data_IF_825893557178
#
_entry.id   IF_825893557178
#
_cell.length_a   1.000
_cell.length_b   1.000
_cell.length_c   1.000
_cell.angle_alpha   90.00
_cell.angle_beta   90.00
_cell.angle_gamma   90.00
#
_symmetry.space_group_name_H-M   'P 1'
#
loop_
_entity.id
_entity.type
_entity.pdbx_description
1 polymer ?
#
# COMPACT_ATOMS: atom_id res chain seq x y z
N UNK A 1 -22.96 9.15 27.99
CA UNK A 1 -21.71 9.11 27.50
C UNK A 1 -20.96 8.35 26.61
N UNK A 2 -21.35 7.94 25.44
CA UNK A 2 -20.78 6.82 24.79
C UNK A 2 -19.17 6.88 23.96
N UNK A 3 -17.89 6.45 25.12
CA UNK A 3 -16.85 6.66 24.69
C UNK A 3 -17.07 5.04 23.92
N UNK A 4 -16.76 5.80 22.74
CA UNK A 4 -16.48 5.02 21.83
C UNK A 4 -14.80 5.12 21.31
N UNK A 5 -13.89 3.88 22.00
CA UNK A 5 -12.47 4.29 21.89
C UNK A 5 -12.74 3.85 20.70
N UNK A 6 -11.36 4.77 19.97
CA UNK A 6 -10.94 4.83 18.82
C UNK A 6 -10.10 4.25 18.68
N UNK A 7 -10.08 2.77 18.78
CA UNK A 7 -8.92 1.81 18.44
C UNK A 7 -8.61 2.36 16.99
N UNK A 8 -7.79 3.07 16.29
CA UNK A 8 -6.82 3.14 15.33
C UNK A 8 -6.18 1.32 15.50
N UNK A 9 -6.26 0.50 14.98
CA UNK A 9 -5.69 -0.65 14.82
C UNK A 9 -4.26 -0.46 14.42
N UNK A 10 -3.19 -0.10 15.18
CA UNK A 10 -1.82 -0.21 14.79
C UNK A 10 -1.53 -1.19 13.78
N UNK A 11 -1.97 -2.55 13.97
CA UNK A 11 -2.08 -3.97 12.86
C UNK A 11 -3.45 -4.30 12.62
N UNK A 12 -3.37 -4.08 11.71
CA UNK A 12 -4.74 -5.26 10.47
C UNK A 12 -4.41 -5.84 9.80
N UNK A 13 -5.02 -7.14 10.02
CA UNK A 13 -5.06 -8.46 9.32
C UNK A 13 -6.45 -8.14 7.92
N UNK A 14 -5.75 -8.68 7.09
CA UNK A 14 -6.75 -8.71 5.61
C UNK A 14 -6.33 -9.74 5.36
N UNK A 15 -7.87 -10.32 4.96
CA UNK A 15 -7.96 -11.53 3.82
C UNK A 15 -7.55 -11.03 2.36
N UNK A 16 -6.42 -11.25 1.21
CA UNK A 16 -5.67 -11.17 0.04
C UNK A 16 -6.91 -11.30 -0.76
N UNK A 17 -8.17 -11.36 -0.78
CA UNK A 17 -9.27 -11.41 -1.47
C UNK A 17 -9.55 -9.07 -2.14
N UNK A 18 -8.55 -9.29 -3.04
CA UNK A 18 -8.60 -8.19 -3.39
C UNK A 18 -6.44 -7.35 -3.71
N UNK A 19 -6.50 -7.72 -5.16
CA UNK A 19 -5.44 -6.74 -5.50
C UNK A 19 -5.77 -5.26 -5.33
N UNK A 20 -5.68 -4.91 -4.28
CA UNK A 20 -6.49 -3.27 -4.41
C UNK A 20 -5.23 -2.64 -4.24
N UNK A 21 -5.00 -2.04 -5.27
CA UNK A 21 -3.49 -1.46 -5.46
C UNK A 21 -3.41 0.49 -4.77
N UNK A 22 -4.48 0.39 -3.56
CA UNK A 22 -3.94 1.39 -2.54
C UNK A 22 -4.28 0.99 -1.28
N UNK A 23 -4.50 -0.09 -0.61
CA UNK A 23 -4.78 -0.15 0.51
C UNK A 23 -3.36 -0.11 1.26
N UNK A 24 -2.50 -0.58 1.24
CA UNK A 24 -1.18 -0.77 1.46
C UNK A 24 -0.65 0.71 1.89
N UNK A 25 -0.94 1.69 0.59
CA UNK A 25 -0.17 3.16 0.33
C UNK A 25 -1.06 4.06 1.38
N UNK A 26 -2.75 3.81 1.49
CA UNK A 26 -3.20 4.43 2.52
C UNK A 26 -2.97 3.94 3.95
N UNK A 27 -2.61 2.73 4.13
CA UNK A 27 -2.65 2.31 5.82
C UNK A 27 -1.10 2.81 6.18
N UNK A 28 -0.10 2.59 5.53
CA UNK A 28 0.99 3.53 5.63
C UNK A 28 0.92 4.63 6.02
N UNK A 29 0.15 5.34 5.15
CA UNK A 29 0.24 7.07 5.59
C UNK A 29 -0.80 7.48 6.74
N UNK A 30 -1.84 6.18 6.97
CA UNK A 30 -1.94 6.49 8.40
C UNK A 30 -1.27 5.91 9.70
N UNK A 31 -0.28 5.31 9.73
CA UNK A 31 0.34 4.63 10.31
C UNK A 31 -0.07 3.38 10.98
N UNK A 32 -0.79 2.50 9.84
CA UNK A 32 -1.42 1.23 9.80
C UNK A 32 -0.30 0.22 9.70
N UNK A 33 0.15 -0.67 10.22
CA UNK A 33 0.70 -1.93 9.37
C UNK A 33 -0.52 -2.78 9.17
N UNK A 34 -0.26 -3.00 7.66
CA UNK A 34 -1.08 -4.40 7.04
C UNK A 34 -0.61 -5.18 7.13
N UNK A 35 -1.18 -6.37 7.35
CA UNK A 35 -0.79 -8.05 7.76
C UNK A 35 -1.56 -8.68 6.38
N UNK A 36 -1.47 -8.79 5.74
CA UNK A 36 -2.35 -9.51 4.26
C UNK A 36 -2.10 -11.33 4.63
N UNK A 37 -2.75 -11.86 4.67
CA UNK A 37 -2.77 -13.53 4.59
C UNK A 37 -2.30 -13.96 2.94
N UNK A 38 -0.99 -13.81 2.79
CA UNK A 38 -0.30 -14.29 1.68
C UNK A 38 -0.34 -15.29 1.12
N UNK A 39 -1.39 -15.93 0.24
CA UNK A 39 -1.80 -17.47 0.07
C UNK A 39 -0.76 -17.84 -0.93
N UNK A 40 -0.37 -16.89 -2.18
CA UNK A 40 0.28 -17.48 -3.24
C UNK A 40 1.18 -16.27 -3.76
N UNK A 41 2.37 -16.05 -3.18
CA UNK A 41 3.50 -15.20 -3.53
C UNK A 41 3.96 -15.28 -4.87
N UNK A 42 4.05 -16.49 -5.66
CA UNK A 42 4.37 -16.38 -7.23
C UNK A 42 3.55 -15.76 -7.55
N UNK A 43 2.04 -15.23 -7.69
CA UNK A 43 1.77 -14.81 -8.74
C UNK A 43 1.54 -13.00 -8.25
N UNK A 44 2.36 -12.81 -7.03
CA UNK A 44 2.01 -11.08 -6.86
C UNK A 44 3.52 -10.44 -7.54
N UNK A 45 3.26 -9.08 -8.18
CA UNK A 45 4.47 -8.23 -8.83
C UNK A 45 4.91 -7.87 -7.94
N UNK A 46 6.37 -7.95 -8.04
CA UNK A 46 7.03 -6.70 -7.44
C UNK A 46 7.39 -5.65 -7.83
N UNK A 47 7.79 -4.89 -7.83
CA UNK A 47 8.60 -3.54 -8.73
C UNK A 47 9.92 -2.53 -8.24
N UNK A 48 10.24 -2.43 -9.02
CA UNK A 48 12.18 -2.05 -8.89
C UNK A 48 12.09 -0.48 -8.24
N UNK A 49 12.95 0.14 -7.77
CA UNK A 49 13.15 1.14 -7.51
C UNK A 49 13.65 2.07 -8.65
N UNK A 50 14.10 1.11 -9.17
CA UNK A 50 14.96 1.70 -10.59
C UNK A 50 15.20 0.90 -11.65
N UNK A 51 14.99 0.69 -12.95
CA UNK A 51 15.03 0.13 -14.33
C UNK A 51 16.70 -0.54 -14.37
N UNK A 52 17.62 0.64 -13.93
CA UNK A 52 19.00 -0.26 -14.47
C UNK A 52 19.67 -0.43 -13.18
N UNK A 53 18.61 -1.09 -11.80
CA UNK A 53 18.96 -2.47 -11.21
C UNK A 53 19.24 -3.44 -11.48
N UNK A 54 20.34 -4.67 -11.60
CA UNK A 54 20.22 -5.77 -11.45
C UNK A 54 20.13 -6.66 -11.11
N UNK A 55 18.97 -7.58 -10.67
CA UNK A 55 19.34 -7.91 -9.28
C UNK A 55 19.46 -9.90 -9.79
N UNK A 56 20.67 -10.43 -9.71
CA UNK A 56 21.17 -11.99 -9.89
C UNK A 56 20.11 -12.89 -9.86
N UNK A 57 20.11 -13.10 -8.46
CA UNK A 57 18.88 -14.14 -8.44
C UNK A 57 17.81 -13.92 -8.46
N UNK A 58 16.88 -12.72 -8.46
CA UNK A 58 15.76 -12.24 -8.10
C UNK A 58 14.98 -11.17 -9.38
N UNK A 59 15.47 -10.85 -10.22
CA UNK A 59 15.00 -10.26 -11.87
C UNK A 59 14.09 -10.41 -11.94
N UNK A 60 13.73 -11.74 -12.57
CA UNK A 60 12.54 -12.68 -12.77
C UNK A 60 11.08 -11.86 -11.79
N UNK A 61 11.29 -11.76 -10.66
CA UNK A 61 10.18 -11.54 -10.05
C UNK A 61 10.16 -9.96 -10.05
N UNK A 62 10.55 -8.80 -10.65
CA UNK A 62 9.93 -7.80 -11.21
C UNK A 62 9.36 -7.72 -12.23
N UNK A 63 8.28 -6.58 -12.08
CA UNK A 63 7.49 -7.28 -13.53
C UNK A 63 7.46 -5.51 -13.74
N UNK A 64 7.98 -4.32 -13.28
CA UNK A 64 8.42 -2.97 -13.53
C UNK A 64 8.83 -2.03 -12.66
N UNK A 65 8.94 -0.90 -13.06
CA UNK A 65 9.55 0.34 -12.40
C UNK A 65 8.56 1.32 -10.88
N UNK A 66 8.53 1.51 -9.83
CA UNK A 66 7.74 2.50 -9.34
C UNK A 66 7.99 3.95 -10.29
N UNK A 67 7.38 4.88 -9.89
CA UNK A 67 7.21 6.19 -10.35
C UNK A 67 7.15 6.68 -9.43
N UNK A 68 8.88 7.22 -9.12
CA UNK A 68 8.58 8.04 -7.46
C UNK A 68 8.52 9.28 -7.73
N UNK A 69 8.00 9.26 -9.22
CA UNK A 69 7.93 11.46 -9.83
C UNK A 69 6.47 11.42 -9.14
N UNK A 70 5.38 10.09 -9.72
CA UNK A 70 3.81 10.47 -9.37
C UNK A 70 3.90 10.88 -7.80
N UNK A 71 4.61 10.11 -7.10
CA UNK A 71 4.10 10.05 -5.42
C UNK A 71 4.77 11.18 -5.00
N UNK A 72 5.83 11.64 -5.22
CA UNK A 72 6.54 13.06 -4.73
C UNK A 72 6.02 13.95 -5.22
N UNK A 73 5.03 14.25 -6.47
CA UNK A 73 3.97 15.53 -6.90
C UNK A 73 2.84 15.56 -6.38
N UNK A 74 2.08 13.94 -5.54
CA UNK A 74 0.87 14.17 -5.10
C UNK A 74 1.22 13.64 -3.70
N UNK A 75 1.99 13.73 -3.02
CA UNK A 75 2.37 13.28 -1.53
C UNK A 75 1.97 14.11 -0.62
N UNK A 76 1.79 15.31 -0.86
CA UNK A 76 0.75 16.17 -0.04
C UNK A 76 -0.49 16.18 -0.32
N UNK A 77 -0.96 15.90 -1.11
CA UNK A 77 -2.43 15.47 -1.03
C UNK A 77 -2.45 14.02 -0.79
N UNK A 78 -1.86 13.08 -0.88
CA UNK A 78 -2.32 11.65 0.33
C UNK A 78 -2.12 11.74 1.49
N UNK A 79 -1.31 13.27 1.83
CA UNK A 79 -1.22 13.20 3.25
C UNK A 79 -2.22 14.18 3.74
N UNK A 80 -3.21 15.12 2.86
CA UNK A 80 -4.20 15.76 3.30
C UNK A 80 -5.36 14.74 3.64
N UNK A 81 -5.95 13.61 3.09
CA UNK A 81 -5.98 12.67 2.53
C UNK A 81 -6.41 11.95 3.92
N UNK A 82 -5.17 11.45 4.06
CA UNK A 82 -4.49 10.68 5.72
C UNK A 82 -5.16 11.83 6.82
N UNK A 83 -4.76 13.10 6.83
CA UNK A 83 -5.21 14.27 7.87
C UNK A 83 -6.54 13.69 8.18
N UNK A 84 -7.28 13.99 6.99
CA UNK A 84 -9.05 14.31 7.10
C UNK A 84 -9.26 12.77 7.68
N UNK A 85 -9.08 11.90 7.56
CA UNK A 85 -9.36 10.29 8.02
C UNK A 85 -8.79 10.93 9.32
N UNK A 86 -8.15 10.82 9.99
CA UNK A 86 -7.96 11.06 11.06
C UNK A 86 -8.20 12.07 12.00
N UNK A 87 -8.88 12.86 11.09
CA UNK A 87 -9.77 13.86 11.69
C UNK A 87 -10.88 13.62 11.57
N UNK A 88 -11.45 12.08 11.59
CA UNK A 88 -12.97 11.96 11.68
C UNK A 88 -13.65 12.65 10.22
N UNK A 89 -13.28 13.31 9.37
CA UNK A 89 -13.83 13.79 8.58
C UNK A 89 -14.75 13.23 7.34
N UNK A 90 -13.95 12.27 7.14
CA UNK A 90 -13.81 11.51 5.63
C UNK A 90 -13.58 9.75 6.28
N UNK A 91 -13.86 8.84 6.01
CA UNK A 91 -13.67 7.15 6.74
C UNK A 91 -12.77 6.81 5.43
N UNK A 92 -11.82 5.52 6.17
CA UNK A 92 -11.18 4.97 4.95
C UNK A 92 -11.97 4.71 4.20
N UNK A 93 -12.60 3.49 4.14
CA UNK A 93 -13.66 3.02 3.02
C UNK A 93 -14.44 3.94 2.01
N UNK A 94 -14.95 5.26 2.56
CA UNK A 94 -15.40 6.03 1.62
C UNK A 94 -14.19 6.86 0.24
N UNK A 95 -12.84 6.91 0.97
CA UNK A 95 -12.08 6.81 0.11
C UNK A 95 -11.72 6.28 -1.22
N UNK A 96 -10.95 4.36 0.23
CA UNK A 96 -10.95 3.59 -0.69
C UNK A 96 -12.39 3.41 -2.14
N UNK A 97 -13.01 3.60 -1.77
CA UNK A 97 -14.50 3.77 -2.92
C UNK A 97 -13.93 4.28 -3.77
N UNK A 98 -13.98 6.04 -3.49
CA UNK A 98 -14.02 6.80 -4.74
C UNK A 98 -12.84 7.02 -5.36
N UNK A 99 -11.74 6.37 -4.41
CA UNK A 99 -9.98 5.37 -5.34
C UNK A 99 -10.23 5.23 -6.84
N UNK A 100 -11.31 3.65 -5.79
CA UNK A 100 -11.81 2.29 -6.71
C UNK A 100 -12.53 2.96 -8.12
N UNK A 101 -13.67 4.34 -7.81
CA UNK A 101 -14.76 4.53 -8.81
C UNK A 101 -13.88 5.70 -10.09
N UNK A 102 -12.56 6.24 -9.18
CA UNK A 102 -12.10 7.09 -10.57
C UNK A 102 -10.73 6.71 -10.63
N UNK A 103 -11.01 5.72 -11.66
CA UNK A 103 -10.05 5.11 -12.63
C UNK A 103 -9.13 5.60 -12.76
N UNK A 104 -8.16 5.12 -13.79
CA UNK A 104 -6.98 5.17 -14.36
C UNK A 104 -6.13 6.19 -14.87
N UNK A 105 -7.14 7.42 -14.70
CA UNK A 105 -6.79 8.88 -15.29
C UNK A 105 -7.42 9.98 -14.25
N UNK A 106 -7.31 9.72 -12.55
CA UNK A 106 -6.89 10.05 -12.01
C UNK A 106 -5.77 10.17 -11.04
N UNK A 107 -4.77 11.07 -11.04
CA UNK A 107 -3.75 11.37 -10.50
C UNK A 107 -3.43 10.89 -9.20
N UNK A 108 -4.21 11.27 -8.52
CA UNK A 108 -4.17 10.56 -7.08
C UNK A 108 -4.45 9.53 -6.81
N UNK A 109 -5.61 8.64 -7.87
CA UNK A 109 -5.53 7.29 -7.64
C UNK A 109 -4.35 6.92 -8.11
N UNK A 110 -3.57 6.93 -8.76
CA UNK A 110 -2.20 6.21 -9.79
C UNK A 110 -0.87 7.08 -8.49
N UNK A 111 -1.26 8.06 -7.78
CA UNK A 111 0.07 7.86 -6.99
C UNK A 111 -0.14 6.61 -5.40
N UNK A 112 -1.65 6.86 -5.35
CA UNK A 112 -1.47 5.70 -4.22
C UNK A 112 -1.20 4.45 -4.59
N UNK A 113 -1.77 4.61 -5.97
CA UNK A 113 -0.80 2.49 -6.93
C UNK A 113 0.76 2.82 -7.25
N UNK A 114 1.23 4.09 -7.38
CA UNK A 114 2.72 3.80 -6.98
C UNK A 114 3.53 3.35 -5.74
N UNK A 115 2.71 4.24 -4.94
CA UNK A 115 2.96 4.17 -3.46
C UNK A 115 2.78 2.70 -2.70
N UNK A 116 1.50 2.52 -2.90
CA UNK A 116 0.97 1.27 -2.65
C UNK A 116 2.40 -0.06 -2.81
N UNK A 117 2.47 -0.26 -4.48
CA UNK A 117 3.52 -0.51 -5.14
C UNK A 117 4.83 -0.87 -4.56
N UNK A 118 5.31 0.49 -4.09
CA UNK A 118 6.54 0.70 -3.01
C UNK A 118 6.40 -0.09 -2.20
N UNK A 119 5.40 0.28 -1.00
CA UNK A 119 5.65 -0.18 0.42
C UNK A 119 5.18 -1.98 -0.21
N UNK A 120 3.93 -2.59 -0.78
CA UNK A 120 3.85 -3.60 -1.07
C UNK A 120 5.21 -4.79 -1.61
N UNK A 121 6.09 -4.33 -2.47
CA UNK A 121 7.29 -4.36 -2.71
C UNK A 121 8.24 -4.51 -1.53
N UNK A 122 8.13 -3.73 -0.92
CA UNK A 122 8.94 -3.86 0.41
C UNK A 122 8.65 -4.84 1.31
N UNK A 123 7.28 -4.91 1.63
CA UNK A 123 6.61 -5.97 3.02
C UNK A 123 7.03 -7.29 2.32
N UNK A 124 6.46 -7.45 0.53
CA UNK A 124 7.17 -9.10 0.31
C UNK A 124 8.29 -9.49 -0.10
N UNK A 125 9.33 -8.31 -0.26
CA UNK A 125 10.71 -8.76 -0.21
C UNK A 125 11.43 -9.23 1.46
N UNK A 126 10.45 -8.41 2.12
CA UNK A 126 10.51 -8.89 3.71
C UNK A 126 10.14 -10.19 4.21
N UNK A 127 8.77 -10.01 3.47
CA UNK A 127 8.16 -11.91 3.62
C UNK A 127 8.65 -12.98 3.32
N UNK A 128 9.44 -12.60 2.17
CA UNK A 128 9.91 -13.60 1.58
C UNK A 128 11.28 -14.14 2.16
N UNK A 129 12.37 -12.79 2.49
CA UNK A 129 13.56 -12.74 3.18
C UNK A 129 13.67 -13.73 4.96
N UNK A 130 12.34 -13.33 5.36
CA UNK A 130 12.33 -13.63 7.07
C UNK A 130 11.73 -15.33 7.24
N UNK A 131 11.41 -15.95 6.07
CA UNK A 131 10.53 -16.81 5.86
C UNK A 131 8.90 -16.84 6.77
N UNK A 132 8.57 -17.66 6.32
CA UNK A 132 6.98 -17.72 6.66
C UNK A 132 7.05 -17.66 8.36
N UNK A 133 6.94 -16.74 8.92
CA UNK A 133 6.58 -16.04 10.66
C UNK A 133 7.67 -15.38 11.02
N UNK A 134 8.49 -15.08 11.10
CA UNK A 134 9.27 -13.60 12.01
C UNK A 134 8.77 -12.41 11.71
N UNK A 135 7.90 -12.44 12.62
CA UNK A 135 7.70 -10.41 12.46
C UNK A 135 8.29 -9.32 12.91
N UNK A 136 8.38 -8.58 12.84
CA UNK A 136 8.98 -7.37 13.41
C UNK A 136 9.37 -6.87 14.51
#
# INVERSE_FOLDING_TARGET
MNEKVDIQPEILHADTQGQSTTVFGLATLLSIQLMPRIRNWKHLKLFRPNTQDNYEHIDELFSGEINWSMIENHYPDMLRIAMSIKAGKITPSTILNTLGTYSKRNKLYQAFCELDRAIRTMFLLQFMSNGVGRTF
#
